data_IF_680381051250
#
_entry.id   IF_680381051250
#
_cell.length_a   1.000
_cell.length_b   1.000
_cell.length_c   1.000
_cell.angle_alpha   90.00
_cell.angle_beta   90.00
_cell.angle_gamma   90.00
#
_symmetry.space_group_name_H-M   'P 1'
#
loop_
_entity.id
_entity.type
_entity.pdbx_description
1 polymer ?
#
# COMPACT_ATOMS: atom_id res chain seq x y z
N UNK A 1 -21.72 8.25 10.61
CA UNK A 1 -21.13 7.06 9.71
C UNK A 1 -21.08 5.99 9.34
N UNK A 2 -20.92 5.26 8.39
CA UNK A 2 -20.77 3.89 8.56
C UNK A 2 -19.63 2.92 8.69
N UNK A 3 -20.11 2.11 9.43
CA UNK A 3 -18.81 1.47 10.28
C UNK A 3 -18.25 0.32 8.74
N UNK A 4 -17.15 0.47 8.52
CA UNK A 4 -16.55 -0.08 7.20
C UNK A 4 -15.76 -1.19 7.40
N UNK A 5 -15.57 -2.08 6.90
CA UNK A 5 -14.79 -3.19 7.05
C UNK A 5 -13.94 -3.45 7.19
N UNK A 6 -13.00 -2.05 7.07
CA UNK A 6 -11.50 -1.52 7.64
C UNK A 6 -11.80 -1.51 9.36
N UNK A 7 -12.61 -0.63 9.70
CA UNK A 7 -12.90 -0.18 10.59
C UNK A 7 -13.06 -2.05 11.71
N UNK A 8 -13.95 -2.99 11.30
CA UNK A 8 -13.90 -4.70 11.90
C UNK A 8 -12.77 -4.79 11.76
N UNK A 9 -11.98 -4.76 10.65
CA UNK A 9 -10.68 -5.74 10.94
C UNK A 9 -9.93 -5.51 12.10
N UNK A 10 -9.82 -4.19 12.11
CA UNK A 10 -8.66 -2.75 13.06
C UNK A 10 -9.23 -3.61 14.42
N UNK A 11 -10.75 -3.07 14.58
CA UNK A 11 -11.46 -3.90 15.96
C UNK A 11 -11.36 -4.96 16.69
N UNK A 12 -11.39 -6.33 15.13
CA UNK A 12 -11.10 -7.46 15.80
C UNK A 12 -9.84 -7.83 15.77
N UNK A 13 -8.69 -7.47 15.31
CA UNK A 13 -7.56 -8.22 15.27
C UNK A 13 -6.21 -7.08 16.19
N UNK A 14 -6.91 -5.82 16.51
CA UNK A 14 -5.98 -4.97 17.36
C UNK A 14 -5.19 -4.00 15.84
N UNK A 15 -4.83 -2.82 16.92
CA UNK A 15 -3.77 -1.92 16.00
C UNK A 15 -2.88 -2.94 15.85
N UNK A 16 -2.11 -3.51 16.83
CA UNK A 16 -0.47 -3.42 16.87
C UNK A 16 -0.55 -4.64 15.65
N UNK A 17 -1.51 -5.55 16.03
CA UNK A 17 -1.60 -6.71 14.72
C UNK A 17 -1.58 -6.25 13.77
N UNK A 18 -2.42 -5.44 13.41
CA UNK A 18 -2.13 -4.70 11.53
C UNK A 18 -1.72 -4.06 11.24
N UNK A 19 -0.89 -3.48 12.37
CA UNK A 19 0.35 -2.74 11.80
C UNK A 19 1.60 -3.91 11.28
N UNK A 20 1.56 -4.81 12.60
CA UNK A 20 2.70 -6.07 11.64
C UNK A 20 2.36 -6.71 10.31
N UNK A 21 0.71 -6.67 10.08
CA UNK A 21 0.26 -7.09 8.73
C UNK A 21 0.75 -6.41 8.06
N UNK A 22 0.49 -5.32 7.73
CA UNK A 22 0.69 -4.47 6.76
C UNK A 22 2.30 -4.69 6.29
N UNK A 23 3.48 -5.04 7.69
CA UNK A 23 4.67 -5.61 7.04
C UNK A 23 4.90 -6.45 6.15
N UNK A 24 3.96 -6.96 6.56
CA UNK A 24 3.84 -8.83 5.98
C UNK A 24 3.84 -8.45 4.80
N UNK A 25 2.43 -7.81 4.64
CA UNK A 25 1.79 -8.31 3.11
C UNK A 25 3.06 -7.12 2.34
N UNK A 26 3.55 -6.05 2.76
CA UNK A 26 4.54 -4.98 1.58
C UNK A 26 5.78 -5.92 1.57
N UNK A 27 5.94 -6.69 2.20
CA UNK A 27 6.98 -7.67 1.87
C UNK A 27 6.67 -8.49 1.27
N UNK A 28 5.34 -9.52 1.09
CA UNK A 28 5.23 -10.40 -0.13
C UNK A 28 4.87 -9.83 -1.18
N UNK A 29 4.37 -8.54 -0.88
CA UNK A 29 4.26 -7.74 -2.82
C UNK A 29 5.96 -7.71 -3.34
N UNK A 30 7.05 -7.25 -2.59
CA UNK A 30 8.30 -6.95 -2.99
C UNK A 30 8.64 -8.48 -3.37
N UNK A 31 8.48 -9.64 -2.76
CA UNK A 31 8.96 -10.69 -3.02
C UNK A 31 8.26 -10.97 -4.74
N UNK A 32 6.94 -10.92 -4.40
CA UNK A 32 6.20 -11.30 -5.88
C UNK A 32 6.86 -10.37 -6.90
N UNK A 33 7.53 -9.06 -6.52
CA UNK A 33 7.67 -8.36 -8.17
C UNK A 33 9.14 -8.95 -8.21
N UNK A 34 10.25 -9.67 -7.22
CA UNK A 34 11.37 -10.23 -7.40
C UNK A 34 11.07 -11.66 -8.49
N UNK A 35 10.29 -11.94 -7.95
CA UNK A 35 10.50 -13.59 -8.56
C UNK A 35 9.63 -12.65 -10.08
N UNK A 36 8.81 -11.93 -10.25
CA UNK A 36 8.17 -11.61 -12.19
C UNK A 36 10.10 -11.02 -12.68
N UNK A 37 10.50 -10.47 -12.05
CA UNK A 37 11.82 -9.55 -12.49
C UNK A 37 12.65 -10.61 -12.98
N UNK A 38 12.79 -11.99 -12.09
CA UNK A 38 13.65 -12.94 -12.60
C UNK A 38 13.02 -13.71 -13.22
N UNK A 39 12.00 -14.21 -13.47
CA UNK A 39 11.16 -15.05 -14.06
C UNK A 39 10.47 -14.70 -15.54
N UNK A 40 9.96 -13.70 -15.51
CA UNK A 40 8.61 -12.90 -16.68
C UNK A 40 7.71 -13.96 -16.81
N UNK A 41 7.12 -14.78 -16.00
CA UNK A 41 6.12 -15.42 -16.23
C UNK A 41 4.67 -14.88 -16.17
N UNK A 42 4.05 -15.23 -16.95
CA UNK A 42 2.45 -14.07 -16.95
C UNK A 42 2.20 -14.73 -15.66
N UNK A 43 1.50 -15.95 -15.20
CA UNK A 43 1.26 -16.27 -14.23
C UNK A 43 1.56 -15.51 -12.92
N UNK A 44 2.91 -14.49 -12.58
CA UNK A 44 3.05 -13.77 -11.57
C UNK A 44 3.09 -12.51 -11.55
N UNK A 45 2.14 -11.83 -12.81
CA UNK A 45 1.43 -11.25 -13.13
C UNK A 45 0.18 -11.02 -12.10
N UNK A 46 -0.79 -12.31 -12.09
CA UNK A 46 -1.70 -12.34 -11.15
C UNK A 46 -1.24 -12.36 -9.71
N UNK A 47 -0.37 -13.07 -9.29
CA UNK A 47 0.43 -12.52 -7.94
C UNK A 47 0.75 -11.66 -7.59
N UNK A 48 1.68 -10.54 -8.37
CA UNK A 48 1.39 -9.58 -8.16
C UNK A 48 0.40 -8.38 -7.58
N UNK A 49 -0.75 -8.87 -8.38
CA UNK A 49 -2.17 -8.26 -8.31
C UNK A 49 -2.75 -8.50 -7.32
N UNK A 50 -2.63 -9.57 -6.88
CA UNK A 50 -3.30 -9.99 -5.47
C UNK A 50 -2.53 -9.54 -4.12
N UNK A 51 -1.03 -9.58 -4.10
CA UNK A 51 -0.19 -9.19 -3.53
C UNK A 51 -0.66 -7.58 -3.10
N UNK A 52 -0.17 -6.98 -4.14
CA UNK A 52 -1.17 -5.73 -4.37
C UNK A 52 -2.74 -5.29 -3.98
N UNK A 53 -3.47 -6.26 -3.78
CA UNK A 53 -4.54 -5.94 -2.90
C UNK A 53 -4.46 -6.03 -1.73
N UNK A 54 -4.03 -7.15 -1.24
CA UNK A 54 -3.43 -6.59 0.05
C UNK A 54 -2.42 -5.80 0.65
N UNK A 55 -1.96 -5.04 0.18
CA UNK A 55 -1.59 -4.30 0.56
C UNK A 55 -2.33 -2.73 0.46
N UNK A 56 -3.11 -2.84 -0.14
CA UNK A 56 -3.92 -1.39 -0.42
C UNK A 56 -5.05 -1.95 0.77
N UNK A 57 -5.16 -3.05 0.72
CA UNK A 57 -6.41 -3.35 1.99
C UNK A 57 -5.86 -2.79 3.72
N UNK A 58 -4.08 -3.21 3.85
CA UNK A 58 -3.50 -3.01 4.98
C UNK A 58 -3.71 -1.39 5.08
N UNK A 59 -3.38 -0.41 3.66
CA UNK A 59 -3.45 0.96 3.83
C UNK A 59 -4.85 0.81 4.12
N UNK A 60 -5.85 0.83 3.58
CA UNK A 60 -7.08 1.54 4.54
C UNK A 60 -7.35 0.91 5.57
N UNK A 61 -6.72 -0.37 6.28
CA UNK A 61 -6.60 -0.05 7.56
C UNK A 61 -5.97 1.14 8.50
N UNK A 62 -4.42 1.07 8.09
CA UNK A 62 -3.77 2.29 8.62
C UNK A 62 -4.52 3.56 8.70
N UNK A 63 -5.31 3.76 7.58
CA UNK A 63 -5.78 4.86 7.95
C UNK A 63 -6.91 5.05 8.85
N UNK A 64 -7.79 4.05 9.27
CA UNK A 64 -8.88 3.66 10.81
C UNK A 64 -7.73 3.90 12.11
N UNK A 65 -6.54 3.28 11.74
CA UNK A 65 -5.55 3.20 13.23
C UNK A 65 -5.09 4.26 13.43
N UNK A 66 -4.51 5.52 12.28
CA UNK A 66 -4.64 6.68 12.73
C UNK A 66 -5.27 7.88 13.09
N UNK A 67 -6.98 7.62 12.57
CA UNK A 67 -7.65 8.18 13.27
C UNK A 67 -7.80 9.89 12.70
N UNK A 68 -6.95 10.12 11.53
CA UNK A 68 -7.02 11.77 11.35
C UNK A 68 -7.67 11.39 9.78
N UNK A 69 -8.68 12.87 10.17
CA UNK A 69 -9.06 12.99 9.19
C UNK A 69 -8.28 13.47 7.86
N UNK A 70 -7.13 14.25 8.05
CA UNK A 70 -6.16 14.76 7.37
C UNK A 70 -5.07 13.81 6.90
N UNK A 71 -5.71 12.57 7.78
CA UNK A 71 -4.33 12.02 6.97
C UNK A 71 -4.41 11.59 5.38
N UNK A 72 -5.42 11.50 5.07
CA UNK A 72 -5.79 11.20 3.32
C UNK A 72 -5.15 12.03 2.71
N UNK A 73 -5.04 13.61 3.33
CA UNK A 73 -5.05 15.06 2.79
C UNK A 73 -3.30 14.71 2.75
N UNK A 74 -2.74 14.26 3.70
CA UNK A 74 -1.16 14.02 3.80
C UNK A 74 -0.53 13.34 3.10
N UNK A 75 -1.29 11.84 2.40
CA UNK A 75 -0.89 10.93 1.30
C UNK A 75 -1.09 11.74 0.36
N UNK A 76 -2.25 12.67 0.08
CA UNK A 76 -2.11 13.08 -1.18
C UNK A 76 -0.98 13.84 -1.41
N UNK A 77 -0.84 15.07 -0.12
CA UNK A 77 0.08 16.15 -0.48
C UNK A 77 1.26 15.53 -0.83
N UNK A 78 1.82 14.49 0.00
CA UNK A 78 3.19 13.84 -0.48
C UNK A 78 3.16 13.18 -1.84
N UNK A 79 2.16 12.49 -2.45
CA UNK A 79 1.69 12.35 -3.60
C UNK A 79 2.07 13.07 -4.53
N UNK A 80 1.60 14.49 -4.32
CA UNK A 80 1.56 15.57 -5.54
C UNK A 80 3.33 15.53 -5.20
N UNK A 81 3.78 15.70 -4.17
CA UNK A 81 5.80 16.38 -4.05
C UNK A 81 6.48 15.30 -4.54
N UNK A 82 5.90 13.83 -4.36
CA UNK A 82 6.80 12.76 -5.24
C UNK A 82 6.48 12.68 -6.76
N UNK A 83 5.38 12.89 -7.24
CA UNK A 83 5.04 12.86 -8.62
C UNK A 83 5.67 13.99 -9.31
N UNK A 84 5.96 15.69 -8.42
CA UNK A 84 6.60 16.31 -9.04
C UNK A 84 8.28 16.22 -9.17
N UNK A 85 8.75 15.66 -8.13
CA UNK A 85 9.82 14.97 -8.08
C UNK A 85 10.54 13.86 -8.91
N UNK A 86 9.49 13.00 -9.21
CA UNK A 86 9.43 11.92 -10.60
C UNK A 86 9.50 12.97 -12.12
N UNK A 87 8.62 13.92 -12.21
CA UNK A 87 8.65 14.42 -13.67
C UNK A 87 10.05 15.02 -13.13
N UNK A 88 10.50 15.81 -12.70
CA UNK A 88 11.50 16.62 -13.03
C UNK A 88 12.72 15.58 -13.55
N UNK A 89 13.08 14.46 -12.59
CA UNK A 89 13.89 13.75 -12.98
C UNK A 89 14.18 13.29 -14.41
N UNK A 90 12.58 12.78 -14.82
CA UNK A 90 12.41 12.59 -15.93
C UNK A 90 13.20 13.21 -17.62
N UNK A 91 12.43 14.76 -17.17
CA UNK A 91 12.66 15.89 -18.09
C UNK A 91 14.52 16.04 -17.92
N UNK A 92 14.33 16.33 -16.64
CA UNK A 92 16.23 16.40 -16.47
C UNK A 92 17.24 15.40 -17.49
N UNK A 93 16.71 14.56 -17.58
CA UNK A 93 17.76 13.58 -18.48
C UNK A 93 17.34 13.49 -19.71
N UNK A 94 16.96 14.44 -20.20
CA UNK A 94 16.80 14.85 -21.72
C UNK A 94 17.56 15.66 -21.73
#
# INVERSE_FOLDING_TARGET
MENTIYQSAVAHFGETNQLEMMQEEALELSLAVRRFARHRKYEQIEEIASEIADVQIMIEQLKVIFKEDLFDDLINEKMAEKTERLFKLINFKK
#
